data_IF_909899624540
#
_entry.id   IF_909899624540
#
_cell.length_a   1.000
_cell.length_b   1.000
_cell.length_c   1.000
_cell.angle_alpha   90.00
_cell.angle_beta   90.00
_cell.angle_gamma   90.00
#
_symmetry.space_group_name_H-M   'P 1'
#
loop_
_entity.id
_entity.type
_entity.pdbx_description
1 polymer ?
#
# COMPACT_ATOMS: atom_id res chain seq x y z
N UNK A 1 5.82 -14.35 -10.34
CA UNK A 1 5.05 -13.78 -9.36
C UNK A 1 6.02 -12.60 -9.01
N UNK A 2 4.79 -11.37 -8.37
CA UNK A 2 5.04 -10.45 -7.64
C UNK A 2 4.32 -9.79 -6.27
N UNK A 3 5.24 -9.38 -5.12
CA UNK A 3 4.53 -8.85 -4.23
C UNK A 3 4.19 -7.46 -4.26
N UNK A 4 3.74 -6.81 -4.25
CA UNK A 4 3.29 -5.53 -3.79
C UNK A 4 3.01 -5.05 -2.97
N UNK A 5 3.34 -4.15 -2.08
CA UNK A 5 3.00 -4.01 -0.32
C UNK A 5 3.17 -2.41 -1.40
N UNK A 6 2.44 -1.85 -0.35
CA UNK A 6 2.15 -0.53 -0.21
C UNK A 6 1.46 0.25 1.45
N UNK A 7 2.22 1.31 1.26
CA UNK A 7 1.52 2.10 2.46
C UNK A 7 0.04 2.95 1.86
N UNK A 8 -1.05 3.09 2.91
CA UNK A 8 -1.84 3.42 2.62
C UNK A 8 -2.84 4.34 4.01
N UNK A 9 -3.71 5.51 3.27
CA UNK A 9 -4.73 5.38 4.54
C UNK A 9 -5.25 4.74 4.99
N UNK A 10 -5.13 4.32 6.65
CA UNK A 10 -6.02 3.58 6.96
C UNK A 10 -7.75 3.34 6.37
N UNK A 11 -8.17 4.61 6.43
CA UNK A 11 -9.52 4.33 5.38
C UNK A 11 -10.11 4.35 4.40
N UNK A 12 -8.61 3.62 3.53
CA UNK A 12 -8.84 3.90 2.87
C UNK A 12 -8.21 1.93 1.76
N UNK A 13 -8.84 1.53 2.79
CA UNK A 13 -8.18 -0.05 2.95
C UNK A 13 -9.39 -1.04 2.30
N UNK A 14 -10.63 -0.93 2.68
CA UNK A 14 -11.91 -1.27 2.32
C UNK A 14 -12.13 -0.91 1.00
N UNK A 15 -11.84 0.30 0.56
CA UNK A 15 -12.22 1.09 -0.94
C UNK A 15 -11.19 0.13 -1.73
N UNK A 16 -10.01 0.08 -1.27
CA UNK A 16 -8.74 -0.50 -2.09
C UNK A 16 -9.38 -2.07 -2.21
N UNK A 17 -9.80 -2.33 -1.02
CA UNK A 17 -10.31 -4.40 -1.15
C UNK A 17 -11.38 -4.69 -1.99
N UNK A 18 -12.10 -3.33 -2.81
CA UNK A 18 -13.44 -3.47 -3.14
C UNK A 18 -13.20 -3.55 -4.69
N UNK A 19 -12.31 -2.47 -4.73
CA UNK A 19 -11.87 -2.49 -6.05
C UNK A 19 -10.87 -3.25 -6.84
N UNK A 20 -9.95 -4.03 -6.25
CA UNK A 20 -8.96 -4.84 -6.38
C UNK A 20 -10.16 -6.58 -6.50
N UNK A 21 -11.09 -6.45 -5.44
CA UNK A 21 -11.98 -7.80 -5.39
C UNK A 21 -12.87 -7.97 -6.83
N UNK A 22 -13.26 -6.55 -7.28
CA UNK A 22 -14.06 -6.49 -8.67
C UNK A 22 -13.05 -6.56 -9.98
N UNK A 23 -11.83 -6.59 -9.50
CA UNK A 23 -10.57 -6.48 -10.97
C UNK A 23 -10.15 -7.90 -10.82
N UNK A 24 -10.92 -9.08 -10.10
CA UNK A 24 -9.95 -10.16 -9.96
C UNK A 24 -8.69 -10.83 -9.00
N UNK A 25 -8.88 -9.62 -8.09
CA UNK A 25 -7.62 -9.84 -7.12
C UNK A 25 -8.02 -9.89 -5.73
N UNK A 26 -8.22 -11.34 -5.00
CA UNK A 26 -9.40 -11.66 -3.96
C UNK A 26 -8.30 -11.35 -2.66
N UNK A 27 -6.80 -11.76 -2.68
CA UNK A 27 -6.01 -11.83 -2.05
C UNK A 27 -5.26 -10.83 -1.39
N UNK A 28 -5.77 -9.79 -0.44
CA UNK A 28 -5.07 -8.74 -0.09
C UNK A 28 -5.23 -8.50 1.40
N UNK A 29 -4.31 -8.39 2.17
CA UNK A 29 -3.87 -7.90 3.77
C UNK A 29 -3.25 -7.04 4.17
N UNK A 30 -3.48 -6.92 5.04
CA UNK A 30 -3.05 -5.59 5.61
C UNK A 30 -2.84 -5.70 6.92
N UNK A 31 -1.49 -4.58 7.82
CA UNK A 31 -1.82 -4.22 9.26
C UNK A 31 -0.64 -3.08 9.63
N UNK A 32 -1.22 -2.34 10.59
CA UNK A 32 -0.97 -1.51 10.57
C UNK A 32 0.13 -1.24 11.00
N UNK A 33 0.84 0.35 10.33
CA UNK A 33 1.99 0.50 10.80
C UNK A 33 2.61 1.92 11.02
N UNK A 34 3.53 2.30 11.66
CA UNK A 34 3.47 3.64 12.19
C UNK A 34 4.96 3.89 11.75
N UNK A 35 5.48 5.08 11.57
CA UNK A 35 6.90 5.27 11.47
C UNK A 35 6.87 6.80 10.00
N UNK A 36 8.07 7.13 9.76
CA UNK A 36 8.40 8.17 9.29
C UNK A 36 8.04 7.84 7.39
N UNK A 37 6.97 8.46 6.91
CA UNK A 37 6.47 8.02 5.43
C UNK A 37 7.33 9.45 4.75
N UNK A 38 7.91 9.14 3.02
CA UNK A 38 8.41 10.27 2.59
C UNK A 38 7.23 10.91 1.58
N UNK A 39 7.09 11.77 2.48
CA UNK A 39 5.73 13.06 2.04
C UNK A 39 6.55 14.44 3.11
N UNK A 40 5.66 15.23 2.51
CA UNK A 40 6.02 16.91 3.39
C UNK A 40 5.83 16.37 4.36
N UNK A 41 7.13 17.16 4.93
CA UNK A 41 6.16 17.60 6.40
C UNK A 41 5.74 18.83 6.90
N UNK A 42 5.22 18.09 7.89
CA UNK A 42 4.00 19.09 8.71
C UNK A 42 4.96 19.94 9.16
N UNK A 43 4.99 20.90 9.19
CA UNK A 43 5.53 22.10 9.77
C UNK A 43 4.60 22.74 10.77
N UNK A 44 4.97 23.13 12.23
CA UNK A 44 4.00 23.78 13.06
C UNK A 44 4.97 24.73 13.69
N UNK A 45 5.05 25.90 13.79
CA UNK A 45 5.42 26.99 14.29
C UNK A 45 4.71 27.47 15.14
N UNK A 46 5.64 27.42 16.63
CA UNK A 46 4.98 27.83 17.81
C UNK A 46 5.89 28.70 18.47
N UNK A 47 5.44 29.98 19.08
CA UNK A 47 6.48 30.51 19.91
C UNK A 47 7.84 31.30 18.95
N UNK A 48 8.06 31.11 17.93
CA UNK A 48 9.19 31.09 16.87
C UNK A 48 10.17 29.64 16.25
N UNK A 49 9.56 28.96 17.35
CA UNK A 49 10.10 27.72 17.21
C UNK A 49 9.47 26.87 16.21
N UNK A 50 10.21 25.87 15.24
CA UNK A 50 9.14 25.21 13.97
C UNK A 50 9.46 23.75 14.54
N UNK A 51 8.17 22.78 14.76
CA UNK A 51 8.15 21.18 14.72
C UNK A 51 7.63 20.81 13.74
N UNK A 52 8.47 19.95 13.07
CA UNK A 52 8.41 19.24 12.46
C UNK A 52 7.52 17.55 12.39
N UNK A 53 6.42 17.14 11.80
CA UNK A 53 6.16 15.81 12.08
C UNK A 53 5.91 14.86 10.97
N UNK A 54 6.62 13.88 11.03
CA UNK A 54 7.15 13.03 10.24
C UNK A 54 6.63 11.79 10.29
N UNK A 55 6.34 10.97 11.53
CA UNK A 55 5.49 9.87 12.05
C UNK A 55 4.21 10.06 11.54
N UNK A 56 3.56 8.91 10.95
CA UNK A 56 2.49 8.72 10.52
C UNK A 56 1.76 7.35 10.88
N UNK A 57 0.53 7.07 10.62
CA UNK A 57 -0.01 5.75 10.94
C UNK A 57 -0.58 5.45 9.53
N UNK A 58 0.29 4.34 8.80
CA UNK A 58 -0.68 3.56 7.69
C UNK A 58 -1.10 2.18 7.79
N UNK A 59 -2.22 1.98 6.74
CA UNK A 59 -2.08 0.35 6.86
C UNK A 59 -1.07 -0.14 5.41
N UNK A 60 -0.19 -0.68 6.05
CA UNK A 60 0.55 -1.49 5.23
C UNK A 60 -0.14 -2.98 4.45
N UNK A 61 -0.16 -3.16 3.14
CA UNK A 61 -0.99 -3.87 2.72
C UNK A 61 -0.48 -4.68 1.48
N UNK A 62 -0.48 -5.88 1.02
CA UNK A 62 0.15 -6.63 0.36
C UNK A 62 -0.68 -7.72 -0.34
N UNK A 63 -0.12 -7.26 -1.50
CA UNK A 63 -0.84 -8.63 -2.56
C UNK A 63 0.42 -8.88 -3.20
N UNK A 64 0.19 -10.63 -3.63
CA UNK A 64 0.80 -11.19 -4.75
C UNK A 64 0.39 -11.84 -5.69
N UNK A 65 0.45 -11.21 -6.94
CA UNK A 65 -0.02 -11.58 -8.25
C UNK A 65 0.70 -11.94 -9.66
N UNK A 66 0.32 -12.43 -10.70
CA UNK A 66 1.11 -12.72 -11.73
C UNK A 66 2.04 -11.43 -12.39
N UNK A 67 3.29 -11.76 -12.67
CA UNK A 67 3.68 -11.03 -13.27
C UNK A 67 3.13 -9.21 -14.02
N UNK A 68 2.29 -9.94 -15.02
CA UNK A 68 1.56 -8.80 -16.06
C UNK A 68 0.55 -8.39 -15.45
N UNK A 69 0.23 -8.41 -14.06
CA UNK A 69 -0.75 -7.64 -13.54
C UNK A 69 -0.21 -6.86 -12.24
N UNK A 70 0.88 -6.92 -12.08
CA UNK A 70 1.56 -5.86 -11.12
C UNK A 70 1.44 -4.26 -11.14
N UNK A 71 1.66 -3.86 -12.44
CA UNK A 71 0.94 -2.66 -12.24
C UNK A 71 -0.09 -2.00 -12.32
N UNK A 72 -1.23 -3.06 -12.93
CA UNK A 72 -2.68 -3.02 -12.66
C UNK A 72 -3.01 -2.36 -11.03
N UNK A 73 -2.42 -3.33 -10.27
CA UNK A 73 -2.34 -3.59 -8.91
C UNK A 73 -2.06 -2.18 -8.66
N UNK A 74 -0.64 -1.97 -8.39
CA UNK A 74 0.21 -0.71 -8.62
C UNK A 74 -0.91 0.39 -8.58
N UNK A 75 -1.33 0.70 -9.81
CA UNK A 75 -1.62 1.98 -10.45
C UNK A 75 -3.37 2.24 -9.47
N UNK A 76 -4.33 1.18 -9.09
CA UNK A 76 -5.02 1.06 -8.72
C UNK A 76 -4.81 1.39 -7.03
N UNK A 77 -3.54 0.97 -6.24
CA UNK A 77 -3.32 1.42 -4.96
C UNK A 77 -3.18 3.02 -4.78
N UNK A 78 -2.57 3.34 -6.12
CA UNK A 78 -1.91 4.49 -5.91
C UNK A 78 -3.15 5.51 -5.87
N UNK A 79 -3.82 5.27 -7.05
CA UNK A 79 -5.47 5.80 -7.29
C UNK A 79 -6.02 5.87 -6.10
N UNK A 80 -6.37 5.08 -5.44
CA UNK A 80 -7.71 4.49 -4.34
C UNK A 80 -7.10 4.93 -2.80
N UNK A 81 -5.74 4.93 -3.25
CA UNK A 81 -4.96 4.94 -1.16
C UNK A 81 -4.63 6.10 -0.38
N UNK A 82 -5.30 7.42 -1.04
CA UNK A 82 -5.56 8.24 -0.59
C UNK A 82 -3.96 8.70 -0.54
N UNK A 83 -3.75 10.03 0.33
CA UNK A 83 -2.97 10.98 0.18
C UNK A 83 -1.37 10.50 0.81
N UNK A 84 -0.46 10.67 -0.03
CA UNK A 84 1.00 10.25 0.32
C UNK A 84 0.95 8.60 -0.02
N UNK A 85 0.33 8.28 -0.35
CA UNK A 85 0.73 6.30 -0.70
C UNK A 85 1.53 5.88 -1.95
N UNK A 86 2.52 5.13 -1.79
CA UNK A 86 3.75 4.63 -2.28
C UNK A 86 3.60 3.82 -1.91
N UNK A 87 3.97 3.01 -3.41
CA UNK A 87 4.20 1.03 -3.21
C UNK A 87 5.61 0.60 -3.57
N UNK A 88 5.66 -0.21 -3.56
CA UNK A 88 6.81 -1.20 -3.81
C UNK A 88 6.36 -2.58 -4.37
N UNK A 89 7.42 -2.71 -5.29
CA UNK A 89 6.81 -4.24 -6.32
C UNK A 89 8.34 -5.03 -6.09
N UNK A 90 8.29 -6.64 -5.81
CA UNK A 90 8.96 -6.99 -5.13
C UNK A 90 8.58 -8.34 -6.42
N UNK A 91 10.39 -9.21 -6.42
CA UNK A 91 9.74 -10.27 -7.08
C UNK A 91 9.90 -11.64 -5.88
N UNK A 92 9.15 -12.59 -6.34
CA UNK A 92 8.89 -13.51 -5.49
C UNK A 92 9.20 -14.82 -6.06
N UNK A 93 10.05 -15.52 -5.67
CA UNK A 93 10.51 -17.01 -5.95
C UNK A 93 9.97 -17.84 -6.11
N UNK A 94 8.56 -18.22 -5.14
CA UNK A 94 7.80 -19.48 -4.42
C UNK A 94 6.44 -18.59 -4.04
N UNK A 95 5.64 -19.31 -3.78
CA UNK A 95 4.75 -19.26 -3.45
C UNK A 95 4.03 -20.84 -3.18
N UNK A 96 3.49 -21.17 -1.99
CA UNK A 96 3.18 -22.70 -1.25
C UNK A 96 1.68 -22.26 -0.75
N UNK A 97 0.97 -23.12 -0.87
CA UNK A 97 0.63 -24.06 -2.28
C UNK A 97 1.10 -23.27 -3.15
N UNK A 98 1.62 -24.26 -4.40
CA UNK A 98 1.79 -23.63 -5.79
C UNK A 98 0.45 -22.85 -6.95
N UNK A 99 -0.82 -23.03 -6.37
CA UNK A 99 -1.95 -22.59 -6.80
C UNK A 99 -2.35 -21.79 -5.78
N UNK A 100 -1.69 -21.23 -5.06
CA UNK A 100 -1.91 -19.77 -4.24
C UNK A 100 -2.25 -18.30 -4.95
N UNK A 101 -1.87 -18.19 -5.91
CA UNK A 101 -1.95 -17.35 -7.15
C UNK A 101 -2.32 -17.39 -8.09
N UNK A 102 -3.94 -17.21 -8.67
CA UNK A 102 -5.02 -17.53 -9.57
C UNK A 102 -5.10 -16.43 -10.40
N UNK A 103 -4.30 -15.26 -10.41
CA UNK A 103 -4.09 -14.22 -11.19
C UNK A 103 -3.23 -13.63 -11.44
#
# INVERSE_FOLDING_TARGET
MKLVVAYVDPQRFERIREVLLGLGFPSLSAVSAAGTVPEATVTTTYRGATTEQHSRTKSRIECVVGNEHASTVVDTIIKEGGDRTFAFVLAVESAHPVDTIKT
#
